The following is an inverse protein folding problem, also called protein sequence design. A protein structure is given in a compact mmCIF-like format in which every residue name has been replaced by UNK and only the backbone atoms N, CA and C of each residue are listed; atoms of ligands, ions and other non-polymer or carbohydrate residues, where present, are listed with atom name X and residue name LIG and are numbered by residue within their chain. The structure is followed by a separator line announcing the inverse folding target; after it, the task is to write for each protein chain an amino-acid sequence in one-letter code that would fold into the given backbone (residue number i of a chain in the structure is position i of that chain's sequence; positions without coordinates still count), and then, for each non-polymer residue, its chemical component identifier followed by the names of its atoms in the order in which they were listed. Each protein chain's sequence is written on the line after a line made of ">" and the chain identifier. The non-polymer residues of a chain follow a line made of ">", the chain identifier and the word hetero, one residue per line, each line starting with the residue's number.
data_IF_695363791891
#
_entry.id   IF_695363791891
#
_cell.length_a   1.000
_cell.length_b   1.000
_cell.length_c   1.000
_cell.angle_alpha   90.00
_cell.angle_beta   90.00
_cell.angle_gamma   90.00
#
_symmetry.space_group_name_H-M   'P 1'
#
loop_
_entity.id
_entity.type
_entity.pdbx_description
1 polymer ?
#
# COMPACT_ATOMS: atom_id res chain seq x y z
N UNK A 1 -19.62 15.97 -1.04
CA UNK A 1 -18.38 15.19 -0.65
C UNK A 1 -16.77 15.54 -1.08
N UNK A 2 -15.50 15.43 -0.41
CA UNK A 2 -14.50 15.94 -1.17
C UNK A 2 -13.92 14.50 -1.52
N UNK A 3 -12.77 14.86 -2.09
CA UNK A 3 -12.25 13.80 -2.76
C UNK A 3 -11.05 14.18 -2.52
N UNK A 4 -10.22 12.76 -2.45
CA UNK A 4 -8.95 12.69 -1.96
C UNK A 4 -8.15 12.14 -3.44
N UNK A 5 -6.89 12.39 -3.96
CA UNK A 5 -6.07 11.61 -4.65
C UNK A 5 -4.75 11.20 -3.83
N UNK A 6 -4.64 9.82 -4.08
CA UNK A 6 -3.48 8.94 -3.61
C UNK A 6 -2.32 9.25 -4.42
N UNK A 7 -1.36 9.36 -4.23
CA UNK A 7 -0.29 9.22 -4.71
C UNK A 7 0.55 8.43 -5.27
N UNK A 8 1.11 7.53 -6.47
CA UNK A 8 1.16 6.89 -6.94
C UNK A 8 3.01 6.08 -6.08
N UNK A 9 2.63 4.60 -5.91
CA UNK A 9 3.32 4.12 -5.31
C UNK A 9 4.48 4.73 -5.80
N UNK A 10 6.04 4.71 -5.39
CA UNK A 10 7.34 5.09 -5.70
C UNK A 10 8.27 3.93 -5.39
N UNK A 11 9.20 3.72 -6.75
CA UNK A 11 9.52 2.19 -6.65
C UNK A 11 11.24 2.77 -5.81
N UNK A 12 11.10 3.32 -5.24
CA UNK A 12 13.01 3.91 -4.75
C UNK A 12 13.26 2.45 -4.10
N UNK A 13 12.63 2.00 -3.21
CA UNK A 13 13.21 1.31 -2.21
C UNK A 13 13.48 -0.50 -3.14
N UNK A 14 13.18 -0.57 -4.30
CA UNK A 14 13.51 -1.16 -4.88
C UNK A 14 15.16 -1.17 -5.94
N UNK A 15 15.60 -0.21 -5.62
CA UNK A 15 17.19 0.09 -5.97
C UNK A 15 18.01 -0.89 -5.27
N UNK A 16 17.83 -0.90 -4.39
CA UNK A 16 18.99 -1.87 -3.20
C UNK A 16 18.92 -3.57 -3.51
N UNK A 17 17.42 -3.70 -3.22
CA UNK A 17 17.57 -5.36 -3.95
C UNK A 17 17.88 -5.65 -5.74
N UNK A 18 17.23 -4.53 -6.37
CA UNK A 18 18.04 -4.80 -7.92
C UNK A 18 19.55 -4.34 -8.11
N UNK A 19 20.28 -3.64 -7.26
CA UNK A 19 21.79 -3.44 -7.28
C UNK A 19 22.20 -4.98 -6.96
N UNK A 20 21.37 -5.57 -5.98
CA UNK A 20 22.01 -6.74 -5.34
C UNK A 20 22.66 -7.74 -6.34
N UNK A 21 21.01 -8.26 -7.16
CA UNK A 21 20.82 -8.44 -8.06
C UNK A 21 21.39 -8.71 -9.38
N UNK A 22 22.05 -7.63 -10.07
CA UNK A 22 23.15 -6.93 -10.97
C UNK A 22 24.82 -7.65 -10.21
N UNK A 23 24.87 -6.90 -9.18
CA UNK A 23 26.34 -7.51 -8.73
C UNK A 23 26.26 -8.89 -8.56
N UNK A 24 25.20 -9.67 -8.00
CA UNK A 24 25.22 -10.95 -7.99
C UNK A 24 25.65 -11.99 -9.74
N UNK A 25 24.81 -11.24 -10.25
CA UNK A 25 24.65 -11.72 -11.77
C UNK A 25 26.20 -11.41 -12.20
N UNK A 26 27.17 -10.25 -12.16
CA UNK A 26 28.42 -10.19 -12.30
C UNK A 26 29.15 -11.12 -11.84
N UNK A 27 28.98 -11.53 -10.41
CA UNK A 27 29.81 -12.60 -9.61
C UNK A 27 29.61 -13.80 -9.92
N UNK A 28 28.29 -14.06 -10.12
CA UNK A 28 27.93 -15.44 -11.08
C UNK A 28 28.67 -15.62 -12.55
N UNK A 29 28.80 -14.70 -13.30
CA UNK A 29 29.02 -15.05 -14.62
C UNK A 29 30.63 -15.12 -14.55
N UNK A 30 31.24 -13.30 -13.84
CA UNK A 30 32.49 -13.68 -13.95
C UNK A 30 33.46 -14.36 -12.60
N UNK A 31 32.97 -14.91 -12.13
CA UNK A 31 33.49 -15.87 -10.92
C UNK A 31 33.26 -17.55 -11.41
N UNK A 32 33.35 -17.61 -13.01
CA UNK A 32 33.59 -19.25 -13.60
C UNK A 32 34.74 -19.76 -12.79
N UNK A 33 35.83 -19.15 -12.68
CA UNK A 33 37.31 -19.49 -12.37
C UNK A 33 37.21 -19.57 -10.83
N UNK A 34 36.26 -19.06 -10.23
CA UNK A 34 36.76 -18.67 -8.78
C UNK A 34 35.19 -19.06 -7.97
N UNK A 35 35.19 -20.72 -7.28
CA UNK A 35 33.96 -21.25 -6.69
C UNK A 35 33.48 -20.36 -5.71
N UNK A 36 34.15 -19.62 -4.81
CA UNK A 36 33.58 -18.96 -4.05
C UNK A 36 32.90 -17.08 -4.09
N UNK A 37 33.30 -16.64 -5.36
CA UNK A 37 32.93 -15.56 -5.93
C UNK A 37 31.32 -15.86 -6.71
N UNK A 38 31.49 -17.31 -7.25
CA UNK A 38 30.18 -17.66 -8.13
C UNK A 38 29.34 -17.65 -6.98
N UNK A 39 29.54 -18.40 -5.69
CA UNK A 39 28.65 -19.04 -4.75
C UNK A 39 27.98 -17.82 -4.23
N UNK A 40 28.63 -16.90 -4.31
CA UNK A 40 28.49 -15.32 -3.14
C UNK A 40 27.85 -15.06 -4.57
N UNK A 41 27.88 -15.01 -5.95
CA UNK A 41 26.92 -14.17 -6.68
C UNK A 41 25.55 -15.22 -7.04
N UNK A 42 25.40 -16.30 -6.73
CA UNK A 42 24.01 -17.07 -6.67
C UNK A 42 23.16 -16.51 -5.25
N UNK A 43 23.95 -16.64 -4.13
CA UNK A 43 23.07 -15.74 -2.95
C UNK A 43 22.48 -14.74 -3.46
N UNK A 44 23.33 -13.42 -3.69
CA UNK A 44 23.23 -12.52 -4.16
C UNK A 44 21.99 -12.29 -5.14
N UNK A 45 21.98 -13.02 -6.06
CA UNK A 45 20.70 -12.75 -7.28
C UNK A 45 19.44 -13.35 -6.49
N UNK A 46 19.74 -14.19 -5.74
CA UNK A 46 18.95 -15.27 -5.23
C UNK A 46 17.54 -14.28 -3.51
N UNK A 47 18.74 -13.98 -3.28
CA UNK A 47 18.69 -12.76 -1.83
C UNK A 47 18.09 -12.02 -2.53
N UNK A 48 18.72 -11.28 -3.70
CA UNK A 48 18.10 -9.86 -4.21
C UNK A 48 16.90 -10.06 -4.66
N UNK A 49 16.68 -11.25 -5.26
CA UNK A 49 15.02 -11.30 -5.76
C UNK A 49 13.91 -11.34 -4.66
N UNK A 50 14.57 -12.68 -3.77
CA UNK A 50 12.86 -12.46 -2.78
C UNK A 50 13.31 -11.26 -1.90
N UNK A 51 14.15 -10.68 -1.56
CA UNK A 51 13.96 -9.40 -1.22
C UNK A 51 12.98 -8.14 -1.77
N UNK A 52 13.44 -8.38 -3.78
CA UNK A 52 12.62 -7.64 -4.24
C UNK A 52 11.19 -7.68 -3.71
N UNK A 53 11.01 -9.07 -3.64
CA UNK A 53 9.21 -9.71 -4.10
C UNK A 53 8.90 -9.05 -2.54
N UNK A 54 9.71 -9.77 -1.66
CA UNK A 54 9.25 -9.20 -0.45
C UNK A 54 8.93 -8.09 0.31
N UNK A 55 10.03 -6.82 -0.41
CA UNK A 55 9.89 -5.38 -0.59
C UNK A 55 8.71 -4.71 -0.99
N UNK A 56 8.24 -5.39 -2.35
CA UNK A 56 7.02 -4.93 -3.35
C UNK A 56 5.80 -5.25 -2.48
N UNK A 57 5.72 -6.38 -1.57
CA UNK A 57 4.68 -6.86 -0.87
C UNK A 57 3.95 -5.72 0.19
N UNK A 58 4.89 -5.34 1.13
CA UNK A 58 5.25 -5.00 2.89
C UNK A 58 5.11 -3.68 2.03
N UNK A 59 6.04 -2.88 1.59
CA UNK A 59 5.60 -1.52 1.06
C UNK A 59 4.74 -0.96 -0.21
N UNK A 60 4.20 -1.88 -0.85
CA UNK A 60 2.65 -2.15 -1.49
C UNK A 60 1.46 -1.77 -0.24
N UNK A 61 1.46 -2.54 0.57
CA UNK A 61 0.86 -2.32 1.83
C UNK A 61 0.43 -0.42 2.91
N UNK A 62 2.37 -0.57 3.06
CA UNK A 62 2.36 0.42 3.89
C UNK A 62 2.62 1.37 3.23
N UNK A 63 2.61 1.68 1.92
CA UNK A 63 2.36 3.75 1.43
C UNK A 63 0.78 3.85 1.22
N UNK A 64 0.05 2.32 0.73
CA UNK A 64 -1.13 2.68 1.10
C UNK A 64 -2.04 3.33 1.93
N UNK A 65 -1.52 2.48 3.16
CA UNK A 65 -2.02 3.51 4.38
C UNK A 65 -1.47 4.83 4.62
N UNK A 66 -0.17 5.15 4.44
CA UNK A 66 0.57 6.25 5.10
C UNK A 66 -0.13 7.04 3.86
N UNK A 67 -0.32 7.23 2.75
CA UNK A 67 -0.79 8.05 1.49
C UNK A 67 -2.50 8.43 2.13
N UNK A 68 -3.12 7.21 2.39
CA UNK A 68 -4.50 7.62 2.96
C UNK A 68 -4.72 8.67 4.42
N UNK A 69 -3.77 8.20 5.27
CA UNK A 69 -3.64 8.20 6.53
C UNK A 69 -3.62 10.51 6.07
N UNK A 70 -2.64 10.51 5.32
CA UNK A 70 -2.15 11.92 4.96
C UNK A 70 -2.90 12.66 4.32
N UNK A 71 -3.91 12.31 3.65
CA UNK A 71 -5.01 12.93 2.82
C UNK A 71 -6.24 13.11 3.42
N UNK A 72 -6.22 12.40 4.64
CA UNK A 72 -7.93 12.58 5.21
C UNK A 72 -6.90 13.79 6.75
N UNK A 73 -6.07 14.17 6.85
CA UNK A 73 -5.39 14.84 7.39
C UNK A 73 -5.43 16.02 7.36
N UNK A 74 -5.14 15.87 5.78
CA UNK A 74 -5.26 17.24 4.92
C UNK A 74 -6.58 18.03 5.23
N UNK A 75 -7.73 17.06 4.68
CA UNK A 75 -9.04 17.45 4.73
C UNK A 75 -9.68 17.82 6.27
N UNK A 76 -8.48 17.58 7.26
CA UNK A 76 -8.78 17.70 8.81
C UNK A 76 -9.30 16.79 9.56
N UNK A 77 -8.83 15.45 9.42
CA UNK A 77 -9.45 14.73 10.04
C UNK A 77 -8.19 14.16 10.83
N UNK A 78 -8.05 14.00 12.21
CA UNK A 78 -7.12 13.93 13.01
C UNK A 78 -7.39 12.04 13.28
N UNK A 79 -5.70 11.53 13.34
CA UNK A 79 -5.80 10.45 13.52
C UNK A 79 -6.41 9.45 13.17
N UNK A 80 -6.65 9.19 11.59
CA UNK A 80 -7.30 8.63 10.95
C UNK A 80 -7.23 7.20 11.11
N UNK A 81 -8.22 6.05 11.33
CA UNK A 81 -7.74 4.24 11.55
C UNK A 81 -8.51 3.91 10.35
N UNK A 82 -8.07 2.86 9.72
CA UNK A 82 -8.98 1.81 8.87
C UNK A 82 -9.01 0.81 9.76
N UNK A 83 -10.75 0.47 9.38
CA UNK A 83 -11.37 -1.20 9.16
C UNK A 83 -11.32 -1.60 8.02
N UNK A 84 -11.84 -3.18 8.39
CA UNK A 84 -11.65 -4.00 7.29
C UNK A 84 -12.97 -3.28 6.00
N UNK A 85 -12.20 -3.54 5.18
CA UNK A 85 -13.24 -2.66 4.13
C UNK A 85 -13.59 -3.69 2.96
N UNK A 86 -14.40 -3.75 1.95
CA UNK A 86 -15.27 -4.60 1.04
C UNK A 86 -14.55 -5.80 0.53
N UNK A 87 -12.94 -5.58 0.55
CA UNK A 87 -12.05 -6.26 -0.18
C UNK A 87 -11.87 -5.71 -1.70
N UNK A 88 -11.51 -7.20 -2.80
CA UNK A 88 -11.69 -6.72 -3.84
C UNK A 88 -13.03 -6.98 -4.39
N UNK A 89 -14.12 -6.25 -5.24
CA UNK A 89 -14.94 -6.15 -5.84
C UNK A 89 -14.50 -5.84 -7.38
N UNK A 90 -15.09 -7.13 -8.15
CA UNK A 90 -14.91 -6.81 -9.53
C UNK A 90 -14.23 -6.48 -10.05
N UNK A 91 -12.69 -6.81 -9.29
CA UNK A 91 -11.68 -6.38 -10.04
C UNK A 91 -11.04 -4.92 -9.63
N UNK A 92 -11.74 -4.19 -8.94
CA UNK A 92 -11.41 -2.81 -8.20
C UNK A 92 -11.29 -2.92 -6.89
N UNK A 93 -10.31 -1.89 -5.75
CA UNK A 93 -10.92 -1.78 -4.88
C UNK A 93 -12.05 -2.15 -4.16
N UNK A 94 -12.49 -2.46 -3.30
CA UNK A 94 -13.87 -1.78 -2.50
C UNK A 94 -14.11 -0.56 -1.14
N UNK A 95 -15.19 -0.43 -1.06
CA UNK A 95 -15.45 0.61 -0.22
C UNK A 95 -14.09 0.24 1.33
N UNK A 96 -13.39 1.21 1.52
CA UNK A 96 -12.86 1.02 3.13
C UNK A 96 -13.72 2.35 3.78
N UNK A 97 -13.69 1.37 4.99
CA UNK A 97 -14.25 2.01 6.18
C UNK A 97 -13.14 3.09 7.11
N UNK A 98 -13.68 3.91 7.45
CA UNK A 98 -12.58 4.82 8.71
C UNK A 98 -12.80 5.18 9.76
N UNK A 99 -12.51 5.29 10.61
CA UNK A 99 -12.72 6.17 11.98
C UNK A 99 -11.58 7.49 12.06
N UNK A 100 -11.75 8.28 12.56
CA UNK A 100 -11.05 9.83 12.71
C UNK A 100 -11.86 10.93 13.75
N UNK A 101 -11.28 11.46 14.28
CA UNK A 101 -11.51 12.87 14.77
C UNK A 101 -11.52 14.08 14.17
N UNK A 102 -12.73 15.15 14.02
CA UNK A 102 -12.92 16.26 13.51
C UNK A 102 -13.67 17.14 14.51
N UNK A 103 -12.80 17.95 14.67
CA UNK A 103 -13.18 18.92 15.46
C UNK A 103 -13.45 18.96 16.83
N UNK A 104 -12.53 17.66 17.03
CA UNK A 104 -12.87 17.31 18.88
C UNK A 104 -14.44 16.40 19.01
N UNK A 105 -14.77 15.92 17.36
CA UNK A 105 -15.68 14.98 17.12
C UNK A 105 -15.02 13.68 16.61
N UNK A 106 -15.85 12.48 17.09
CA UNK A 106 -15.31 11.17 16.40
C UNK A 106 -16.55 11.21 15.31
N UNK A 107 -15.60 10.83 14.06
CA UNK A 107 -16.54 10.72 12.73
C UNK A 107 -16.01 9.61 12.21
N UNK A 108 -17.41 8.65 11.38
CA UNK A 108 -17.12 7.35 10.90
C UNK A 108 -17.34 7.65 9.45
N UNK A 109 -16.72 6.62 8.52
CA UNK A 109 -17.01 7.24 7.25
C UNK A 109 -16.10 6.15 6.59
N UNK A 110 -16.60 6.28 5.00
CA UNK A 110 -15.83 5.84 4.12
C UNK A 110 -15.19 5.63 2.61
N UNK A 111 -14.08 5.59 2.23
CA UNK A 111 -13.50 6.26 1.25
C UNK A 111 -14.00 4.93 0.18
N UNK A 112 -14.86 5.54 -1.01
CA UNK A 112 -15.07 4.86 -2.24
C UNK A 112 -13.97 5.04 -3.10
N UNK A 113 -13.77 4.40 -3.97
CA UNK A 113 -12.50 4.62 -4.90
C UNK A 113 -13.52 5.11 -6.22
N UNK A 114 -12.82 5.94 -6.98
CA UNK A 114 -13.28 6.18 -8.10
C UNK A 114 -12.50 5.93 -9.48
N UNK A 115 -11.50 5.42 -9.19
CA UNK A 115 -10.74 4.65 -10.19
C UNK A 115 -9.73 6.02 -10.35
N UNK A 116 -8.53 5.68 -11.06
CA UNK A 116 -7.11 6.50 -11.32
C UNK A 116 -6.80 7.32 -10.18
N UNK A 117 -6.49 6.03 -8.73
CA UNK A 117 -6.16 6.56 -7.75
C UNK A 117 -7.19 8.09 -7.09
N UNK A 118 -8.23 7.93 -7.15
CA UNK A 118 -9.17 9.45 -6.86
C UNK A 118 -10.08 8.27 -5.82
N UNK A 119 -9.97 8.69 -4.44
CA UNK A 119 -11.34 8.34 -3.97
C UNK A 119 -12.26 9.38 -3.47
N UNK A 120 -13.31 8.78 -2.76
CA UNK A 120 -14.45 9.86 -2.63
C UNK A 120 -14.29 9.44 -0.96
N UNK A 121 -14.38 10.53 -0.57
CA UNK A 121 -14.70 10.56 1.02
C UNK A 121 -16.66 10.77 1.41
N UNK A 122 -16.71 9.67 2.05
CA UNK A 122 -18.30 9.80 2.63
C UNK A 122 -18.50 9.10 4.19
N UNK A 123 -19.01 10.55 4.98
CA UNK A 123 -19.01 10.12 5.92
C UNK A 123 -20.07 9.74 5.99
N UNK A 124 -20.42 9.09 7.47
CA UNK A 124 -21.97 8.01 7.43
C UNK A 124 -21.97 8.28 9.17
N UNK A 125 -23.11 8.24 9.37
CA UNK A 125 -23.86 8.89 10.95
C UNK A 125 -23.24 7.08 11.38
N UNK A 126 -22.96 7.68 13.40
CA UNK A 126 -22.32 7.05 13.68
C UNK A 126 -23.44 5.99 14.28
N UNK A 127 -24.08 4.80 13.32
CA UNK A 127 -25.76 4.27 13.84
C UNK A 127 -25.93 3.77 12.74
N UNK A 128 -25.53 3.85 11.09
CA UNK A 128 -26.50 3.45 10.36
C UNK A 128 -25.91 1.88 9.94
N UNK A 129 -26.12 0.91 10.75
CA UNK A 129 -25.27 -0.51 10.17
C UNK A 129 -27.12 -0.70 10.56
N UNK A 130 -27.96 -1.40 9.77
CA UNK A 130 -28.59 -2.13 9.63
C UNK A 130 -29.95 -1.37 10.00
N UNK A 131 -30.54 -0.40 9.22
CA UNK A 131 -31.96 -0.12 8.78
C UNK A 131 -32.61 0.14 7.09
N UNK A 132 -32.85 -1.13 6.69
CA UNK A 132 -33.32 -0.99 5.19
C UNK A 132 -33.27 -2.75 5.11
N UNK A 133 -34.21 -3.30 5.12
CA UNK A 133 -35.54 -3.22 5.24
C UNK A 133 -35.99 -3.69 3.78
N UNK A 134 -36.29 -5.35 3.32
CA UNK A 134 -37.29 -5.69 3.07
C UNK A 134 -38.68 -4.48 2.85
N UNK A 135 -38.33 -4.91 1.00
CA UNK A 135 -39.78 -5.14 0.34
C UNK A 135 -39.37 -5.86 -0.96
#
# INVERSE_FOLDING_TARGET
>A
MPEIVLEPWSPWPLVFPALAVIVGAVLAIAGRGRRGAREIGYVLVVGGALTAFGLLGFLSGTWDQGQRTDALVELGYEHPTFSEGEGIVGGSPGAIHFEAERDGSKVVGRLVPLGDSRWRVVEGEPGEGERGGEE
#
